data_IF_421437501125
#
_entry.id   IF_421437501125
#
_cell.length_a   1.000
_cell.length_b   1.000
_cell.length_c   1.000
_cell.angle_alpha   90.00
_cell.angle_beta   90.00
_cell.angle_gamma   90.00
#
_symmetry.space_group_name_H-M   'P 1'
#
loop_
_entity.id
_entity.type
_entity.pdbx_description
1 polymer ?
#
# COMPACT_ATOMS: atom_id res chain seq x y z
N UNK A 1 -9.15 -0.20 -0.70
CA UNK A 1 -7.77 -0.05 -0.87
C UNK A 1 -7.08 0.72 0.64
N UNK A 2 -6.03 -0.05 1.25
CA UNK A 2 -5.56 0.22 2.55
C UNK A 2 -5.40 1.63 2.48
N UNK A 3 -5.40 2.21 3.77
CA UNK A 3 -4.79 3.45 4.25
C UNK A 3 -3.88 3.10 5.22
N UNK A 4 -3.18 4.53 5.78
CA UNK A 4 -3.00 4.55 7.44
C UNK A 4 -3.35 3.74 8.24
N UNK A 5 -4.34 3.88 8.69
CA UNK A 5 -5.17 3.23 9.47
C UNK A 5 -4.41 1.19 9.15
N UNK A 6 -5.10 1.15 8.05
CA UNK A 6 -5.07 -0.29 8.08
C UNK A 6 -3.37 -1.08 7.86
N UNK A 7 -2.53 0.13 8.00
CA UNK A 7 -1.52 -0.61 7.98
C UNK A 7 -0.54 -0.17 8.92
N UNK A 8 -0.91 0.56 10.00
CA UNK A 8 -0.86 0.32 11.17
C UNK A 8 -1.22 -0.37 12.21
N UNK A 9 -2.51 -1.08 12.13
CA UNK A 9 -3.40 -1.69 12.93
C UNK A 9 -2.31 -3.46 12.00
N UNK A 10 -2.11 -3.42 10.94
CA UNK A 10 -1.66 -4.88 10.57
C UNK A 10 -0.22 -4.47 10.96
N UNK A 11 0.53 -4.08 11.20
CA UNK A 11 1.80 -3.74 11.81
C UNK A 11 1.80 -4.23 13.85
N UNK A 12 0.53 -3.69 14.28
CA UNK A 12 0.67 -3.99 15.49
C UNK A 12 -0.11 -5.76 15.81
N UNK A 13 -0.91 -5.90 14.90
CA UNK A 13 -1.79 -7.65 14.64
C UNK A 13 -0.36 -7.94 14.71
N UNK A 14 0.83 -7.82 13.49
CA UNK A 14 1.75 -9.22 13.10
C UNK A 14 2.71 -9.01 14.45
N UNK A 15 3.05 -7.86 15.18
CA UNK A 15 3.72 -7.77 16.55
C UNK A 15 3.21 -8.74 17.89
N UNK A 16 2.01 -8.75 18.00
CA UNK A 16 0.81 -9.14 18.66
C UNK A 16 1.18 -10.45 18.35
N UNK A 17 0.66 -11.04 17.55
CA UNK A 17 0.84 -12.48 16.85
C UNK A 17 2.57 -13.16 16.68
N UNK A 18 3.03 -12.12 16.32
CA UNK A 18 4.41 -13.19 16.26
C UNK A 18 5.04 -12.98 18.24
N UNK A 19 4.15 -12.44 18.69
CA UNK A 19 5.06 -12.52 20.11
C UNK A 19 5.72 -13.78 21.06
N UNK A 20 6.52 -14.18 21.58
CA UNK A 20 6.81 -14.90 21.73
C UNK A 20 6.88 -16.58 21.08
N UNK A 21 6.81 -16.50 19.04
CA UNK A 21 6.88 -16.80 18.34
C UNK A 21 8.80 -17.26 17.48
N UNK A 22 9.15 -18.48 17.59
CA UNK A 22 10.07 -18.42 16.74
C UNK A 22 10.26 -18.94 15.36
N UNK A 23 10.46 -18.57 14.84
CA UNK A 23 10.16 -18.77 12.98
C UNK A 23 11.66 -19.42 12.59
N UNK A 24 11.40 -20.48 11.64
CA UNK A 24 12.63 -21.11 11.13
C UNK A 24 12.33 -21.56 9.85
N UNK A 25 13.81 -21.81 9.31
CA UNK A 25 13.81 -22.18 7.91
C UNK A 25 13.78 -21.06 7.11
N UNK A 26 13.82 -21.54 5.73
CA UNK A 26 13.31 -20.03 4.26
C UNK A 26 11.88 -19.29 4.24
N UNK A 27 12.06 -18.67 3.71
CA UNK A 27 10.87 -17.92 3.51
C UNK A 27 10.21 -18.08 2.29
N UNK A 28 8.95 -19.19 2.05
CA UNK A 28 8.74 -19.26 0.99
C UNK A 28 7.80 -18.23 0.02
N UNK A 29 8.14 -18.17 -0.68
CA UNK A 29 7.04 -17.43 -1.86
C UNK A 29 6.22 -18.43 -2.72
N UNK A 30 5.07 -18.19 -2.89
CA UNK A 30 4.21 -18.57 -3.97
C UNK A 30 4.51 -18.53 -5.47
N UNK A 31 4.89 -19.57 -6.22
CA UNK A 31 5.19 -19.71 -7.54
C UNK A 31 4.47 -18.86 -8.77
N UNK A 32 3.22 -18.29 -8.13
CA UNK A 32 2.60 -17.67 -8.82
C UNK A 32 2.70 -16.22 -9.12
N UNK A 33 3.36 -15.76 -7.46
CA UNK A 33 3.79 -14.25 -7.43
C UNK A 33 4.83 -13.43 -8.30
N UNK A 34 4.60 -12.40 -8.71
CA UNK A 34 6.30 -11.53 -9.22
C UNK A 34 6.29 -11.14 -8.39
N UNK A 35 6.18 -10.62 -7.24
CA UNK A 35 7.14 -10.13 -6.41
C UNK A 35 8.95 -11.11 -6.20
N UNK A 36 9.82 -10.45 -5.50
CA UNK A 36 10.78 -11.13 -5.55
C UNK A 36 11.26 -12.11 -4.61
N UNK A 37 11.92 -13.17 -4.67
CA UNK A 37 12.64 -14.42 -3.80
C UNK A 37 12.77 -13.38 -2.63
N UNK A 38 12.70 -13.71 -1.44
CA UNK A 38 13.15 -13.34 0.09
C UNK A 38 14.42 -14.30 0.25
N UNK A 39 15.52 -13.81 -0.10
CA UNK A 39 16.95 -14.93 -0.13
C UNK A 39 17.31 -14.56 1.75
N UNK A 40 16.12 -15.46 2.37
CA UNK A 40 16.54 -15.60 3.90
C UNK A 40 16.28 -16.75 4.44
N UNK A 41 17.35 -17.44 4.99
CA UNK A 41 17.32 -18.82 5.67
C UNK A 41 17.95 -19.08 7.50
N UNK A 42 17.11 -19.44 8.07
CA UNK A 42 17.47 -18.96 9.27
C UNK A 42 16.55 -20.15 10.57
N UNK A 43 17.59 -21.14 11.34
CA UNK A 43 17.13 -21.84 12.31
C UNK A 43 16.04 -21.68 13.14
N UNK A 44 16.15 -20.27 13.82
CA UNK A 44 15.53 -19.63 14.70
C UNK A 44 15.75 -17.48 14.55
N UNK A 45 14.43 -17.76 14.09
CA UNK A 45 14.68 -15.83 14.16
C UNK A 45 12.88 -15.76 14.58
N UNK A 46 13.21 -14.49 15.38
CA UNK A 46 12.25 -13.40 15.63
C UNK A 46 11.15 -12.42 14.30
N UNK A 47 9.99 -12.29 14.52
CA UNK A 47 9.33 -11.66 13.36
C UNK A 47 8.55 -10.66 14.31
N UNK A 48 9.47 -8.67 13.37
CA UNK A 48 8.63 -7.47 14.32
C UNK A 48 8.04 -6.88 12.97
N UNK A 49 7.32 -6.24 12.95
CA UNK A 49 6.42 -5.05 12.09
C UNK A 49 6.54 -3.29 12.67
N UNK A 50 6.82 -2.26 11.14
CA UNK A 50 6.33 -1.38 11.95
C UNK A 50 5.53 -0.62 10.65
N UNK A 51 5.37 0.55 10.89
CA UNK A 51 4.57 0.79 9.73
C UNK A 51 4.99 2.46 9.24
N UNK A 52 4.77 3.16 8.46
CA UNK A 52 4.95 4.35 7.69
C UNK A 52 4.45 4.93 6.52
N UNK A 53 3.21 5.92 7.06
CA UNK A 53 1.96 5.39 6.25
C UNK A 53 1.48 4.80 5.04
N UNK A 54 1.82 4.24 3.53
CA UNK A 54 0.87 3.16 3.02
C UNK A 54 1.95 2.57 2.89
N UNK A 55 2.89 2.00 4.29
CA UNK A 55 3.91 1.26 4.08
C UNK A 55 4.44 0.27 5.21
N UNK A 56 4.23 -0.63 5.55
CA UNK A 56 4.50 -1.68 6.27
C UNK A 56 6.04 -2.02 6.09
N UNK A 57 6.95 -2.06 7.05
CA UNK A 57 8.09 -2.66 7.58
C UNK A 57 8.22 -3.84 8.20
N UNK A 58 8.72 -5.12 7.38
CA UNK A 58 8.85 -6.38 8.12
C UNK A 58 10.07 -6.69 8.63
N UNK A 59 10.78 -7.08 9.51
CA UNK A 59 11.80 -7.17 10.39
C UNK A 59 12.15 -8.92 10.63
N UNK A 60 12.70 -9.07 10.11
CA UNK A 60 13.67 -10.63 10.25
C UNK A 60 14.57 -10.41 10.93
N UNK A 61 14.88 -11.21 12.53
CA UNK A 61 16.11 -11.28 13.15
C UNK A 61 16.27 -12.27 13.38
N UNK A 62 17.33 -13.05 13.30
CA UNK A 62 17.80 -14.23 13.80
C UNK A 62 18.33 -13.91 14.80
N UNK A 63 17.95 -15.22 15.70
CA UNK A 63 18.74 -15.40 17.51
C UNK A 63 19.50 -15.68 17.16
N UNK A 64 20.12 -15.61 18.23
CA UNK A 64 22.14 -15.56 19.04
C UNK A 64 21.73 -17.08 18.75
N UNK A 65 23.12 -17.90 18.06
CA UNK A 65 23.42 -19.10 17.35
C UNK A 65 22.59 -19.80 16.51
N UNK A 66 21.66 -19.16 16.63
CA UNK A 66 20.77 -19.94 15.10
C UNK A 66 21.73 -19.81 13.86
N UNK A 67 21.44 -21.06 12.82
CA UNK A 67 22.10 -21.83 12.02
C UNK A 67 21.23 -21.61 10.65
N UNK A 68 21.66 -21.17 9.08
CA UNK A 68 23.31 -21.00 9.19
C UNK A 68 23.10 -19.19 9.87
N UNK A 69 24.25 -18.58 10.08
CA UNK A 69 25.01 -17.24 10.19
C UNK A 69 23.90 -16.42 9.49
N UNK A 70 23.36 -15.60 9.68
CA UNK A 70 22.44 -14.68 8.89
C UNK A 70 22.44 -13.28 9.63
N UNK A 71 22.05 -11.69 8.66
CA UNK A 71 21.90 -10.53 9.31
C UNK A 71 20.56 -10.79 9.30
N UNK A 72 19.96 -9.74 10.20
CA UNK A 72 18.47 -9.18 10.20
C UNK A 72 18.47 -9.00 8.72
N UNK A 73 16.71 -9.28 8.17
CA UNK A 73 16.62 -8.76 7.04
C UNK A 73 14.92 -7.91 7.60
N UNK A 74 14.92 -6.93 6.27
CA UNK A 74 14.00 -5.93 6.46
C UNK A 74 13.03 -6.04 4.97
N UNK A 75 11.84 -6.26 5.04
CA UNK A 75 10.81 -5.97 3.86
C UNK A 75 10.02 -4.91 4.07
N UNK A 76 10.18 -4.02 3.16
CA UNK A 76 8.80 -3.38 2.52
C UNK A 76 7.74 -3.55 2.00
N UNK A 77 6.16 -3.49 2.70
CA UNK A 77 5.32 -4.25 2.06
C UNK A 77 4.17 -2.88 1.42
N UNK A 78 3.49 -2.76 0.26
CA UNK A 78 2.86 -2.24 -0.11
C UNK A 78 1.57 -2.91 -0.34
N UNK A 79 0.55 -3.16 0.68
CA UNK A 79 -0.54 -3.84 0.44
C UNK A 79 -1.68 -3.91 -1.00
N UNK A 80 -1.48 -3.48 -1.94
CA UNK A 80 -2.29 -2.79 -3.28
C UNK A 80 -3.55 -2.70 -2.79
N UNK A 81 -4.58 -3.37 -2.93
CA UNK A 81 -6.09 -3.46 -2.62
C UNK A 81 -6.39 -4.35 -1.76
N UNK A 82 -5.88 -5.97 -1.79
CA UNK A 82 -6.54 -6.92 -1.15
C UNK A 82 -5.53 -7.35 -0.04
N UNK A 83 -4.09 -6.81 0.00
CA UNK A 83 -3.20 -7.62 0.42
C UNK A 83 -2.93 -7.61 1.86
N UNK A 84 -2.97 -8.74 2.97
CA UNK A 84 -3.00 -8.71 4.46
C UNK A 84 -2.33 -9.77 4.83
N UNK A 85 -2.26 -9.65 6.39
CA UNK A 85 -0.94 -10.41 6.97
C UNK A 85 -2.16 -11.46 7.80
N UNK A 86 -1.91 -12.95 7.73
CA UNK A 86 -2.72 -13.75 8.64
C UNK A 86 -1.94 -15.13 9.37
N UNK A 87 -2.18 -15.10 10.61
CA UNK A 87 -1.52 -16.44 11.32
C UNK A 87 -2.33 -16.80 11.21
N UNK A 88 -2.17 -18.50 10.30
CA UNK A 88 -2.74 -19.13 10.67
C UNK A 88 -1.86 -20.99 10.56
N UNK A 89 -2.86 -22.10 11.47
CA UNK A 89 -1.99 -23.26 11.15
C UNK A 89 -0.89 -23.96 10.04
N UNK A 90 0.15 -24.91 10.19
CA UNK A 90 0.58 -24.65 8.95
C UNK A 90 0.25 -25.85 7.90
N UNK A 91 -0.86 -26.51 8.48
CA UNK A 91 -1.63 -27.61 7.65
C UNK A 91 -2.69 -27.34 7.00
N UNK A 92 -3.18 -25.52 7.21
CA UNK A 92 -4.24 -24.97 6.62
C UNK A 92 -4.07 -23.85 6.05
N UNK A 93 -2.91 -23.76 5.53
CA UNK A 93 -2.91 -22.28 4.86
C UNK A 93 -3.70 -21.44 3.86
N UNK A 94 -4.31 -20.50 4.20
CA UNK A 94 -5.30 -19.73 3.67
C UNK A 94 -4.47 -19.29 1.93
N UNK A 95 -6.00 -19.29 0.80
CA UNK A 95 -6.02 -19.28 -0.46
C UNK A 95 -5.03 -18.21 -0.60
N UNK A 96 -4.44 -18.02 -1.57
CA UNK A 96 -3.77 -16.93 -2.36
C UNK A 96 -2.47 -16.46 -1.27
N UNK A 97 -1.97 -17.07 0.10
CA UNK A 97 -0.92 -17.01 0.82
C UNK A 97 0.22 -17.06 -0.31
N UNK A 98 0.75 -15.59 -0.69
CA UNK A 98 1.64 -15.25 -1.81
C UNK A 98 3.29 -15.25 -1.13
N UNK A 99 3.38 -14.78 0.68
CA UNK A 99 4.75 -15.18 0.95
C UNK A 99 4.57 -15.54 2.61
N UNK A 100 5.44 -16.93 2.74
CA UNK A 100 4.99 -17.54 3.97
C UNK A 100 6.22 -17.36 4.94
N UNK A 101 6.11 -17.60 6.28
CA UNK A 101 6.93 -17.87 7.48
C UNK A 101 6.53 -18.60 7.95
N UNK A 102 7.65 -19.90 8.04
CA UNK A 102 6.98 -20.93 9.14
C UNK A 102 7.54 -21.00 10.42
N UNK A 103 6.61 -21.22 11.64
CA UNK A 103 7.37 -21.62 13.01
C UNK A 103 8.37 -22.44 13.04
N UNK A 104 9.38 -22.69 14.25
CA UNK A 104 10.15 -23.31 14.11
C UNK A 104 9.64 -24.57 15.41
N UNK A 105 10.18 -25.97 15.13
CA UNK A 105 9.93 -26.86 16.28
C UNK A 105 10.70 -26.09 17.78
N UNK A 106 10.51 -26.92 18.78
CA UNK A 106 9.58 -27.41 19.32
C UNK A 106 8.01 -26.60 19.65
N UNK A 107 7.79 -25.75 18.86
CA UNK A 107 6.29 -24.48 19.05
C UNK A 107 5.39 -25.15 17.88
N UNK A 108 4.03 -24.26 18.61
CA UNK A 108 2.90 -24.51 18.10
C UNK A 108 2.87 -24.22 15.94
N UNK A 109 3.09 -25.22 15.52
CA UNK A 109 3.08 -25.27 14.00
C UNK A 109 1.93 -23.86 12.77
N UNK A 110 2.50 -23.10 13.12
CA UNK A 110 1.73 -21.83 12.56
C UNK A 110 2.87 -20.97 11.57
N UNK A 111 1.73 -20.38 10.38
CA UNK A 111 2.58 -19.93 9.20
C UNK A 111 1.60 -18.31 9.20
N UNK A 112 2.88 -17.72 9.42
CA UNK A 112 2.80 -16.14 8.83
C UNK A 112 2.25 -16.11 7.68
N UNK A 113 1.23 -15.74 7.03
CA UNK A 113 1.17 -15.55 5.48
C UNK A 113 0.70 -13.75 5.42
N UNK A 114 1.77 -13.62 4.05
CA UNK A 114 1.02 -12.22 3.40
C UNK A 114 0.03 -13.25 2.51
N UNK A 115 -1.31 -13.29 2.44
CA UNK A 115 -2.39 -12.69 1.29
C UNK A 115 -2.70 -12.19 0.70
N UNK A 116 -3.12 -12.35 -0.87
CA UNK A 116 -3.28 -11.33 -1.42
C UNK A 116 -3.96 -11.60 -2.67
N UNK A 117 -5.33 -11.65 -3.26
CA UNK A 117 -6.46 -12.29 -4.01
C UNK A 117 -6.13 -11.40 -5.22
N UNK A 118 -5.95 -10.57 -5.15
CA UNK A 118 -5.87 -9.56 -6.61
C UNK A 118 -4.46 -9.45 -7.09
N UNK A 119 -3.27 -9.61 -6.31
CA UNK A 119 -1.66 -9.83 -6.53
C UNK A 119 -1.48 -8.50 -7.18
N UNK A 120 -2.10 -6.97 -6.21
CA UNK A 120 -1.64 -5.60 -6.42
C UNK A 120 -0.56 -5.16 -5.31
N UNK A 121 -0.43 -6.24 -4.15
CA UNK A 121 0.53 -6.02 -3.27
C UNK A 121 2.05 -6.12 -3.78
N UNK A 122 2.60 -5.15 -3.34
CA UNK A 122 4.14 -5.47 -3.74
C UNK A 122 5.00 -5.44 -2.19
N UNK A 123 6.09 -6.26 -2.19
CA UNK A 123 7.30 -6.16 -1.18
C UNK A 123 8.43 -5.90 -2.42
N UNK A 124 9.34 -5.44 -1.20
CA UNK A 124 10.91 -5.33 -1.42
C UNK A 124 11.73 -5.43 -0.63
N UNK A 125 13.06 -5.66 -0.68
CA UNK A 125 14.06 -6.00 0.09
C UNK A 125 15.32 -5.17 0.62
N UNK A 126 14.70 -3.69 0.24
CA UNK A 126 15.58 -2.46 0.62
C UNK A 126 15.87 -2.30 1.97
N UNK A 127 14.66 -2.68 2.76
CA UNK A 127 14.52 -2.43 3.94
C UNK A 127 14.60 -0.71 4.80
N UNK A 128 14.41 0.06 3.26
CA UNK A 128 13.80 1.43 3.36
C UNK A 128 12.56 1.88 2.97
N UNK A 129 11.95 3.10 3.92
CA UNK A 129 10.76 3.58 3.45
C UNK A 129 10.85 3.94 1.78
N UNK A 130 10.01 3.77 0.91
CA UNK A 130 9.96 4.62 0.02
C UNK A 130 10.57 5.70 -0.30
N UNK A 131 11.48 5.89 -0.82
CA UNK A 131 12.24 7.03 -1.34
C UNK A 131 11.16 8.44 -1.92
N UNK A 132 11.39 9.83 -1.30
CA UNK A 132 10.07 10.38 -1.82
C UNK A 132 9.06 10.30 -1.06
N UNK A 133 8.24 9.45 -0.48
CA UNK A 133 7.10 9.75 0.89
C UNK A 133 7.21 10.60 1.34
N UNK A 134 6.22 11.80 2.35
CA UNK A 134 6.39 12.21 3.44
C UNK A 134 6.28 11.63 4.61
N UNK A 135 6.43 12.10 5.94
CA UNK A 135 6.34 11.91 7.25
C UNK A 135 5.04 11.03 7.30
N UNK A 136 4.60 9.93 7.87
CA UNK A 136 3.70 9.61 8.33
C UNK A 136 2.66 10.27 8.87
N UNK A 137 1.28 10.55 8.79
CA UNK A 137 0.38 11.36 8.98
C UNK A 137 -0.10 10.56 10.58
N UNK A 138 0.11 9.53 11.01
CA UNK A 138 -0.57 8.79 12.23
C UNK A 138 0.57 9.15 13.31
N UNK A 139 2.01 8.71 13.12
CA UNK A 139 3.02 8.47 14.04
C UNK A 139 3.95 10.02 13.37
N UNK A 140 4.34 10.59 12.95
CA UNK A 140 5.12 11.97 12.53
C UNK A 140 4.44 13.02 12.52
N UNK A 141 3.55 13.00 13.39
CA UNK A 141 2.31 14.36 12.86
C UNK A 141 3.21 15.73 12.89
N UNK A 142 4.04 16.50 13.79
CA UNK A 142 4.73 17.30 13.36
C UNK A 142 5.30 17.21 12.52
N UNK A 143 6.65 16.71 11.94
CA UNK A 143 7.03 16.76 11.19
C UNK A 143 6.09 16.36 9.76
N UNK A 144 5.12 16.25 9.39
CA UNK A 144 4.36 16.09 8.36
C UNK A 144 3.78 17.57 8.07
N UNK A 145 3.48 18.15 9.58
CA UNK A 145 2.78 19.72 9.41
C UNK A 145 3.89 20.24 8.68
N UNK A 146 4.76 19.79 9.34
CA UNK A 146 5.79 21.17 9.09
C UNK A 146 6.50 20.99 7.46
N UNK A 147 6.59 19.62 7.29
CA UNK A 147 6.59 18.98 5.54
C UNK A 147 5.86 19.62 4.80
N UNK A 148 4.52 19.97 4.97
CA UNK A 148 3.53 20.70 4.06
C UNK A 148 3.68 21.71 4.37
N UNK A 149 3.66 22.49 5.23
CA UNK A 149 3.64 24.25 5.67
C UNK A 149 4.78 24.62 4.65
N UNK A 150 6.37 23.87 5.11
CA UNK A 150 7.69 23.92 4.19
C UNK A 150 7.21 24.73 3.13
N UNK A 151 6.40 23.81 2.28
CA UNK A 151 6.95 23.31 1.17
C UNK A 151 5.40 23.65 0.35
N UNK A 152 4.89 24.59 0.55
CA UNK A 152 3.45 24.85 -0.05
C UNK A 152 3.88 25.74 -1.43
N UNK A 153 5.30 26.06 -1.97
CA UNK A 153 4.95 26.54 -3.30
C UNK A 153 5.41 25.22 -4.06
N UNK A 154 5.39 24.40 -4.22
CA UNK A 154 5.37 22.97 -4.59
C UNK A 154 4.20 23.08 -5.89
N UNK A 155 4.10 22.86 -6.91
CA UNK A 155 2.76 22.66 -7.94
C UNK A 155 1.82 21.75 -7.51
N UNK A 156 2.26 20.61 -6.50
CA UNK A 156 1.21 19.94 -6.29
C UNK A 156 -0.05 20.70 -5.43
N UNK A 157 0.09 22.08 -4.67
CA UNK A 157 -0.57 22.63 -4.13
C UNK A 157 -1.06 23.28 -4.90
N UNK A 158 -0.76 23.66 -6.10
CA UNK A 158 -2.25 24.20 -7.78
C UNK A 158 -3.18 23.60 -7.78
N UNK A 159 -2.84 21.83 -7.33
CA UNK A 159 -4.18 21.40 -7.75
C UNK A 159 -5.35 21.67 -6.71
N UNK A 160 -6.50 21.00 -7.13
CA UNK A 160 -7.41 20.82 -6.00
C UNK A 160 -7.23 20.18 -4.97
N UNK A 161 -7.62 20.73 -3.24
CA UNK A 161 -7.14 19.94 -2.13
C UNK A 161 -7.54 18.86 -2.32
N UNK A 162 -8.70 17.94 -2.98
CA UNK A 162 -8.32 16.60 -2.82
C UNK A 162 -8.03 15.34 -3.43
N UNK A 163 -7.23 16.47 -4.87
CA UNK A 163 -6.20 15.53 -5.29
C UNK A 163 -4.81 15.90 -4.50
N UNK A 164 -4.28 16.81 -3.72
CA UNK A 164 -3.25 17.27 -2.99
C UNK A 164 -3.16 16.27 -1.80
N UNK A 165 -4.29 15.53 -0.75
CA UNK A 165 -4.40 15.43 -0.44
C UNK A 165 -4.10 13.74 -0.36
N UNK A 166 -3.67 13.20 -1.22
CA UNK A 166 -3.24 11.98 -2.01
C UNK A 166 -2.28 11.56 -2.48
N UNK A 167 -2.03 12.82 -2.89
CA UNK A 167 0.08 13.02 -3.19
C UNK A 167 0.94 12.58 -1.77
N UNK A 168 1.24 11.63 -1.82
CA UNK A 168 2.08 10.69 -0.91
C UNK A 168 3.35 10.96 -0.12
N UNK A 169 3.94 12.37 -1.08
CA UNK A 169 4.97 13.37 -0.66
C UNK A 169 4.67 13.97 0.89
N UNK A 170 3.93 14.47 0.52
CA UNK A 170 2.96 15.20 1.64
C UNK A 170 2.52 14.56 2.55
N UNK A 171 1.06 14.02 1.79
CA UNK A 171 0.26 12.84 2.91
C UNK A 171 0.07 11.62 3.05
N UNK A 172 1.37 11.19 3.48
CA UNK A 172 1.89 9.38 3.37
C UNK A 172 0.77 8.98 4.87
N UNK A 173 0.21 8.15 3.90
CA UNK A 173 -1.52 7.60 4.78
C UNK A 173 -2.59 7.83 4.39
N UNK A 174 -2.62 9.20 3.82
CA UNK A 174 -4.20 9.61 3.15
C UNK A 174 -4.71 8.95 1.97
N UNK A 175 -5.36 8.28 2.16
CA UNK A 175 -5.83 7.82 0.69
C UNK A 175 -7.54 8.12 0.42
N UNK A 176 -7.96 7.49 -0.40
CA UNK A 176 -9.60 7.95 -1.03
C UNK A 176 -10.75 8.35 -0.29
N UNK A 177 -11.29 6.74 1.09
CA UNK A 177 -11.90 7.68 2.61
C UNK A 177 -11.40 8.68 3.17
N UNK A 178 -9.92 8.68 3.40
CA UNK A 178 -9.60 9.40 4.29
C UNK A 178 -10.18 11.20 3.87
N UNK A 179 -9.66 10.94 2.49
CA UNK A 179 -9.62 12.49 2.28
C UNK A 179 -11.26 13.37 2.25
N UNK A 180 -12.10 12.03 1.87
CA UNK A 180 -13.65 12.52 1.73
C UNK A 180 -14.03 12.74 3.02
N UNK A 181 -14.09 12.08 4.23
CA UNK A 181 -14.00 12.17 5.48
C UNK A 181 -13.61 13.62 6.32
N UNK A 182 -12.20 13.66 5.54
CA UNK A 182 -11.27 14.68 6.19
C UNK A 182 -12.26 16.30 6.01
N UNK A 183 -12.29 16.41 4.30
CA UNK A 183 -12.94 17.43 3.86
C UNK A 183 -14.01 17.39 4.51
N UNK A 184 -14.61 16.12 4.22
CA UNK A 184 -16.37 16.44 4.68
C UNK A 184 -16.41 17.37 6.66
N UNK A 185 -15.65 16.92 6.88
CA UNK A 185 -15.35 17.35 8.49
C UNK A 185 -15.35 19.12 8.72
N UNK A 186 -14.32 19.47 7.80
CA UNK A 186 -14.25 20.86 7.72
C UNK A 186 -15.60 21.86 6.79
N UNK A 187 -16.38 20.95 5.96
CA UNK A 187 -17.48 21.51 5.20
C UNK A 187 -16.85 22.25 3.86
N UNK A 188 -15.38 21.27 3.58
CA UNK A 188 -14.54 22.20 2.27
C UNK A 188 -14.86 21.50 1.18
N UNK A 189 -15.43 21.99 -0.05
CA UNK A 189 -15.15 21.87 -1.20
C UNK A 189 -13.84 21.78 -1.65
N UNK A 190 -14.38 20.13 -2.04
CA UNK A 190 -13.02 19.29 -2.85
C UNK A 190 -12.08 19.97 -3.54
N UNK A 191 -12.78 20.70 -4.50
CA UNK A 191 -11.85 21.45 -5.93
C UNK A 191 -11.70 22.91 -5.27
N UNK A 192 -11.40 23.12 -4.15
CA UNK A 192 -10.89 24.65 -3.66
C UNK A 192 -9.28 24.19 -4.00
N UNK A 193 -8.48 25.17 -4.08
CA UNK A 193 -6.82 25.20 -4.43
C UNK A 193 -6.65 25.07 -3.19
N UNK A 194 -5.48 23.47 -3.22
CA UNK A 194 -5.04 23.30 -2.15
C UNK A 194 -3.90 24.63 -1.24
N UNK A 195 -3.10 24.99 -2.20
CA UNK A 195 -2.08 26.14 -1.69
C UNK A 195 -3.18 27.24 -1.01
N UNK A 196 -4.60 27.68 -1.69
CA UNK A 196 -5.26 29.19 -0.90
C UNK A 196 -5.44 28.00 0.44
N UNK A 197 -6.22 26.49 0.64
CA UNK A 197 -7.08 26.02 1.50
C UNK A 197 -5.51 26.53 2.73
N UNK A 198 -4.42 26.13 2.12
CA UNK A 198 -3.18 25.54 3.18
C UNK A 198 -2.43 27.57 3.73
N UNK A 199 -2.41 28.15 2.88
CA UNK A 199 -1.93 29.37 3.20
C UNK A 199 -2.68 30.42 4.11
N UNK A 200 -3.94 29.55 4.59
CA UNK A 200 -4.66 30.60 5.26
C UNK A 200 -4.21 29.55 7.10
N UNK A 201 -3.87 28.63 7.01
CA UNK A 201 -3.73 27.78 7.88
C UNK A 201 -2.15 28.52 8.79
N UNK A 202 -1.24 29.07 7.82
CA UNK A 202 0.11 29.62 8.83
C UNK A 202 -0.17 31.19 9.06
N UNK A 203 -1.72 31.46 8.56
CA UNK A 203 -2.22 32.94 8.58
C UNK A 203 -3.08 32.78 10.29
N UNK A 204 -3.54 31.56 10.72
CA UNK A 204 -3.93 31.30 11.74
C UNK A 204 -2.74 30.32 13.03
N UNK A 205 -1.87 31.39 13.18
CA UNK A 205 -1.15 30.60 13.94
C UNK A 205 -1.70 31.35 15.54
N UNK A 206 -2.11 30.42 16.45
CA UNK A 206 -2.55 31.10 17.99
C UNK A 206 -1.43 31.81 18.59
N UNK A 207 -2.23 33.00 18.91
CA UNK A 207 -1.65 34.04 19.46
C UNK A 207 -0.23 33.44 20.84
N UNK A 208 0.79 34.11 20.78
CA UNK A 208 2.11 33.52 21.54
C UNK A 208 0.96 34.09 23.16
N UNK A 209 0.65 34.53 23.02
CA UNK A 209 -0.07 35.06 24.16
C UNK A 209 -1.07 33.72 25.29
N UNK A 210 -1.54 32.82 24.22
CA UNK A 210 -2.60 32.25 24.74
C UNK A 210 -1.67 31.44 25.58
N UNK A 211 -2.59 30.81 26.67
CA UNK A 211 -1.62 29.65 27.76
C UNK A 211 -2.04 28.06 26.65
N UNK A 212 -1.22 27.01 27.10
CA UNK A 212 -1.36 26.05 26.53
C UNK A 212 -2.89 25.24 26.82
N UNK A 213 -3.34 25.49 27.75
CA UNK A 213 -4.72 24.98 27.89
C UNK A 213 -5.77 25.62 26.94
N UNK A 214 -5.34 26.86 26.51
CA UNK A 214 -6.55 27.96 25.62
C UNK A 214 -6.14 27.37 24.28
N UNK A 215 -4.93 27.24 23.59
CA UNK A 215 -4.85 26.56 22.44
C UNK A 215 -5.04 25.30 22.50
N UNK A 216 -5.26 24.37 23.44
CA UNK A 216 -5.62 23.21 23.12
C UNK A 216 -7.05 23.17 23.13
N UNK A 217 -7.62 23.99 24.24
CA UNK A 217 -9.33 24.48 23.94
C UNK A 217 -9.84 24.99 22.39
N UNK A 218 -8.87 26.07 22.18
CA UNK A 218 -8.87 26.66 20.68
C UNK A 218 -9.30 25.47 19.69
N UNK A 219 -8.20 24.71 19.62
CA UNK A 219 -7.53 23.61 18.98
C UNK A 219 -8.68 22.36 18.61
N UNK A 220 -9.25 22.15 20.06
CA UNK A 220 -10.02 21.47 19.76
C UNK A 220 -11.44 21.48 19.28
N UNK A 221 -11.84 22.65 19.73
CA UNK A 221 -13.10 23.27 18.59
C UNK A 221 -13.13 23.41 17.41
N UNK A 222 -12.28 23.89 17.21
CA UNK A 222 -11.52 23.95 15.44
C UNK A 222 -10.59 23.69 15.10
N UNK A 223 -10.67 22.16 14.75
CA UNK A 223 -9.45 21.39 14.25
C UNK A 223 -9.24 22.09 12.71
N UNK A 224 -7.75 22.27 12.23
CA UNK A 224 -7.53 22.67 10.88
C UNK A 224 -7.70 21.11 10.52
N UNK A 225 -7.54 21.40 8.58
CA UNK A 225 -6.93 20.81 7.62
C UNK A 225 -6.30 19.45 8.19
N UNK A 226 -5.43 20.64 8.49
CA UNK A 226 -3.89 19.15 8.35
C UNK A 226 -3.55 18.27 10.31
N UNK A 227 -4.21 19.07 11.37
CA UNK A 227 -4.74 18.54 12.27
C UNK A 227 -5.89 17.18 12.12
N UNK A 228 -6.79 17.29 11.09
CA UNK A 228 -7.54 15.98 10.65
C UNK A 228 -7.10 15.07 10.15
N UNK A 229 -6.27 15.51 9.32
CA UNK A 229 -5.11 14.31 8.62
C UNK A 229 -4.34 13.76 9.29
N UNK A 230 -4.43 13.91 10.61
CA UNK A 230 -3.88 13.36 11.48
C UNK A 230 -5.34 12.72 12.97
N UNK A 231 -5.53 13.42 13.48
CA UNK A 231 -6.72 12.47 14.06
C UNK A 231 -7.97 12.23 13.57
N UNK A 232 -8.77 12.18 12.02
CA UNK A 232 -9.32 11.51 11.75
C UNK A 232 -9.22 9.89 11.19
N UNK A 233 -7.87 9.88 11.28
CA UNK A 233 -7.26 8.39 10.55
C UNK A 233 -6.92 7.47 12.45
N UNK A 234 -6.58 8.36 13.07
CA UNK A 234 -6.07 8.05 14.86
C UNK A 234 -7.77 7.19 15.06
N UNK A 235 -8.73 7.87 14.85
CA UNK A 235 -10.20 7.47 15.18
C UNK A 235 -10.35 6.07 14.42
N UNK A 236 -10.03 5.69 13.03
CA UNK A 236 -9.78 4.66 12.68
C UNK A 236 -9.60 3.43 13.33
N UNK A 237 -7.85 3.84 13.84
CA UNK A 237 -6.98 2.99 14.54
C UNK A 237 -7.49 2.37 15.96
N UNK A 238 -8.55 3.36 16.46
CA UNK A 238 -9.39 3.32 18.10
C UNK A 238 -9.96 2.63 17.95
N UNK A 239 -11.09 2.64 16.55
CA UNK A 239 -11.97 1.13 16.06
C UNK A 239 -11.69 0.02 16.17
N UNK A 240 -10.50 0.05 15.18
CA UNK A 240 -10.14 -1.18 15.64
C UNK A 240 -9.46 -1.68 13.65
N UNK A 241 -10.00 -0.60 13.17
CA UNK A 241 -10.20 -0.33 11.39
C UNK A 241 -10.43 -1.20 10.96
N UNK A 242 -10.13 -1.88 10.17
CA UNK A 242 -10.62 -2.51 8.64
C UNK A 242 -10.29 -4.07 8.62
N UNK A 243 -10.35 -5.08 9.29
CA UNK A 243 -10.22 -6.19 9.18
C UNK A 243 -9.03 -7.19 10.11
N UNK A 244 -8.30 -6.13 11.40
CA UNK A 244 -7.41 -6.59 11.63
C UNK A 244 -8.07 -6.40 12.94
N UNK A 245 -8.71 -7.20 13.63
CA UNK A 245 -9.29 -7.88 14.71
C UNK A 245 -9.66 -9.06 14.83
N UNK A 246 -9.61 -9.81 16.48
CA UNK A 246 -9.66 -11.08 16.71
C UNK A 246 -10.62 -12.07 16.33
N UNK A 247 -11.96 -11.46 15.50
CA UNK A 247 -13.09 -12.02 14.74
C UNK A 247 -13.37 -11.65 13.13
N UNK A 248 -11.95 -12.60 12.20
CA UNK A 248 -12.60 -12.24 10.84
C UNK A 248 -13.74 -12.36 10.87
N UNK A 249 -15.00 -11.71 10.38
CA UNK A 249 -16.45 -11.73 10.12
C UNK A 249 -16.85 -10.46 9.86
N UNK A 250 -17.94 -11.01 8.84
CA UNK A 250 -18.93 -9.67 7.99
C UNK A 250 -19.51 -8.91 8.82
N UNK A 251 -19.27 -8.63 10.32
CA UNK A 251 -19.81 -8.16 11.68
C UNK A 251 -18.51 -6.99 11.82
N UNK A 252 -17.19 -7.36 11.59
CA UNK A 252 -15.85 -6.42 12.11
C UNK A 252 -15.94 -5.04 11.41
N UNK A 253 -16.72 -5.20 9.89
CA UNK A 253 -17.06 -3.99 9.05
C UNK A 253 -17.83 -3.09 9.61
N UNK A 254 -19.02 -3.14 10.28
CA UNK A 254 -20.10 -3.01 10.62
C UNK A 254 -19.48 -1.62 11.62
N UNK A 255 -18.47 -1.51 12.26
CA UNK A 255 -17.90 0.17 13.47
C UNK A 255 -17.40 0.57 12.41
N UNK A 256 -16.62 0.26 11.31
CA UNK A 256 -15.96 1.13 10.13
C UNK A 256 -17.13 1.53 9.27
N UNK A 257 -18.22 1.21 8.66
CA UNK A 257 -19.28 1.60 7.96
C UNK A 257 -20.16 2.64 8.56
N UNK A 258 -20.61 2.47 10.01
CA UNK A 258 -21.17 3.21 10.68
C UNK A 258 -20.01 4.53 11.23
N UNK A 259 -18.50 4.67 11.42
CA UNK A 259 -18.09 5.58 11.48
C UNK A 259 -17.94 6.79 10.06
N UNK A 260 -18.12 5.91 9.26
CA UNK A 260 -18.07 7.07 7.65
C UNK A 260 -19.16 8.17 7.70
N UNK A 261 -19.12 9.44 7.52
CA UNK A 261 -20.16 10.19 7.02
C UNK A 261 -20.29 10.96 6.11
N UNK A 262 -19.01 10.47 4.98
CA UNK A 262 -19.13 11.25 3.54
C UNK A 262 -19.11 9.83 2.31
N UNK A 263 -17.86 9.54 3.20
CA UNK A 263 -17.57 8.46 1.78
C UNK A 263 -18.66 7.17 1.34
N UNK A 264 -19.08 7.48 0.24
CA UNK A 264 -20.14 6.17 -0.02
C UNK A 264 -21.68 5.99 0.68
N UNK A 265 -21.71 7.73 1.48
CA UNK A 265 -23.26 7.20 2.22
C UNK A 265 -24.20 8.06 1.14
N UNK A 266 -25.26 7.91 1.38
CA UNK A 266 -26.55 8.07 -0.06
C UNK A 266 -27.08 9.70 0.36
N UNK A 267 -27.60 9.97 -0.33
CA UNK A 267 -27.37 11.40 -0.36
C UNK A 267 -25.67 12.12 -0.55
N UNK A 268 -24.77 11.93 -0.07
CA UNK A 268 -23.72 12.89 -0.44
C UNK A 268 -23.59 12.58 -2.49
N UNK A 269 -22.40 14.34 -2.43
CA UNK A 269 -22.33 14.13 -4.27
C UNK A 269 -21.12 13.76 -4.24
N UNK A 270 -21.06 13.38 -5.65
CA UNK A 270 -19.89 12.68 -6.37
C UNK A 270 -19.24 13.22 -7.23
N UNK A 271 -18.03 13.24 -7.59
CA UNK A 271 -17.29 13.58 -8.78
C UNK A 271 -16.07 12.61 -9.46
N UNK A 272 -15.60 12.90 -10.21
CA UNK A 272 -14.24 12.06 -10.69
C UNK A 272 -13.00 13.21 -10.17
N UNK A 273 -12.09 13.00 -9.75
CA UNK A 273 -10.55 13.96 -10.35
C UNK A 273 -10.26 13.57 -11.52
N UNK A 274 -8.66 14.01 -11.81
CA UNK A 274 -8.37 13.90 -12.88
C UNK A 274 -7.49 12.74 -13.20
N UNK A 275 -7.12 11.61 -11.98
CA UNK A 275 -6.69 10.34 -12.12
C UNK A 275 -8.21 9.42 -11.81
N UNK A 276 -9.26 10.28 -12.59
CA UNK A 276 -10.94 9.30 -12.74
C UNK A 276 -11.14 8.46 -10.65
N UNK A 277 -10.66 8.45 -10.33
CA UNK A 277 -10.65 8.21 -8.56
C UNK A 277 -12.06 9.07 -8.41
N UNK A 278 -12.90 8.73 -7.90
CA UNK A 278 -14.31 9.12 -7.36
C UNK A 278 -13.88 9.46 -6.06
N UNK A 279 -14.13 11.44 -5.76
CA UNK A 279 -14.57 12.21 -4.05
C UNK A 279 -15.97 11.92 -3.37
N UNK A 280 -16.14 11.98 -2.81
CA UNK A 280 -17.38 12.25 -2.08
C UNK A 280 -17.47 13.35 -1.27
N UNK A 281 -18.59 14.76 -1.29
CA UNK A 281 -18.43 15.89 -0.37
C UNK A 281 -20.13 16.19 -0.19
N UNK A 282 -19.94 16.81 0.34
CA UNK A 282 -21.77 17.68 0.54
C UNK A 282 -21.54 19.03 0.12
N UNK A 283 -22.55 19.48 -0.24
CA UNK A 283 -22.54 21.51 -1.27
C UNK A 283 -21.49 21.61 -2.02
N UNK A 284 -20.97 22.59 -1.95
CA UNK A 284 -20.59 23.48 -3.52
C UNK A 284 -19.26 22.07 -3.84
N UNK A 285 -18.76 21.98 -4.78
CA UNK A 285 -17.80 21.15 -5.46
C UNK A 285 -16.65 22.13 -5.83
N UNK A 286 -16.59 23.31 -5.74
CA UNK A 286 -15.81 24.08 -5.57
C UNK A 286 -15.41 24.91 -6.81
N UNK A 287 -14.52 25.69 -7.03
CA UNK A 287 -14.11 26.19 -8.37
C UNK A 287 -13.21 25.64 -9.38
N UNK A 288 -12.34 24.69 -9.11
CA UNK A 288 -11.20 23.76 -9.88
C UNK A 288 -12.64 22.65 -10.16
N UNK A 289 -13.47 22.49 -10.25
CA UNK A 289 -14.14 21.47 -10.49
C UNK A 289 -14.33 21.10 -12.06
N UNK A 290 -14.17 20.03 -12.29
CA UNK A 290 -14.20 19.27 -13.64
C UNK A 290 -15.62 20.02 -14.19
N UNK A 291 -15.01 20.79 -15.37
CA UNK A 291 -16.09 21.08 -16.74
C UNK A 291 -17.38 20.20 -17.01
N UNK A 292 -18.58 19.95 -16.78
CA UNK A 292 -19.17 18.72 -17.50
C UNK A 292 -19.45 17.83 -16.85
N UNK A 293 -18.46 17.62 -15.80
CA UNK A 293 -18.42 16.61 -14.63
C UNK A 293 -20.13 16.61 -14.29
N UNK A 294 -20.95 15.52 -14.28
CA UNK A 294 -22.26 15.73 -13.86
C UNK A 294 -22.27 14.75 -12.35
N UNK A 295 -22.58 15.62 -11.22
CA UNK A 295 -22.54 15.54 -9.84
C UNK A 295 -23.38 14.18 -10.03
N UNK A 296 -22.66 12.98 -9.74
CA UNK A 296 -23.74 11.65 -9.56
C UNK A 296 -24.20 11.87 -7.57
N UNK A 297 -25.53 12.05 -7.17
CA UNK A 297 -26.34 11.74 -5.84
C UNK A 297 -26.56 10.49 -5.86
N UNK A 298 -25.97 9.70 -5.31
CA UNK A 298 -26.13 8.35 -4.77
C UNK A 298 -27.20 7.90 -3.80
N UNK A 299 -28.43 7.23 -4.56
CA UNK A 299 -29.44 7.07 -4.09
C UNK A 299 -29.84 6.99 -2.54
N UNK A 300 -30.06 6.40 -1.78
CA UNK A 300 -30.50 5.64 -0.97
C UNK A 300 -31.34 4.27 -1.44
N UNK A 301 -30.58 2.85 -1.39
CA UNK A 301 -31.53 1.97 -1.57
C UNK A 301 -32.30 1.70 -0.38
N UNK A 302 -33.83 1.80 -0.42
CA UNK A 302 -34.64 1.48 0.74
C UNK A 302 -34.34 -0.25 1.30
N UNK A 303 -34.75 -0.39 1.95
CA UNK A 303 -34.90 -1.55 3.24
C UNK A 303 -36.32 -2.32 2.47
N UNK A 304 -36.36 -3.54 2.26
CA UNK A 304 -37.44 -4.62 2.51
C UNK A 304 -38.12 -4.61 1.42
N UNK A 305 -38.35 -5.74 0.14
CA UNK A 305 -39.01 -6.67 0.12
C UNK A 305 -38.33 -7.85 0.70
N UNK A 306 -39.88 -8.66 1.13
CA UNK A 306 -39.15 -10.53 1.39
C UNK A 306 -38.51 -11.28 0.67
N UNK A 307 -38.54 -12.22 0.74
CA UNK A 307 -37.82 -13.71 0.03
C UNK A 307 -38.87 -14.67 -0.39
N UNK A 308 -38.39 -14.15 -2.28
CA UNK A 308 -39.25 -15.28 -2.82
C UNK A 308 -38.29 -15.37 -4.58
N UNK A 309 -37.93 -16.84 -3.94
CA UNK A 309 -37.47 -17.30 -5.27
C UNK A 309 -35.96 -17.36 -5.85
N UNK A 310 -35.07 -18.25 -6.07
CA UNK A 310 -33.72 -18.27 -6.72
C UNK A 310 -34.36 -18.52 -8.21
N UNK A 311 -33.64 -17.39 -8.97
CA UNK A 311 -33.35 -18.00 -10.25
C UNK A 311 -31.85 -17.60 -10.75
N UNK A 312 -31.25 -18.35 -11.01
CA UNK A 312 -29.53 -17.86 -11.69
C UNK A 312 -29.92 -16.95 -12.87
N UNK A 313 -29.28 -15.96 -12.94
CA UNK A 313 -28.99 -15.30 -14.41
C UNK A 313 -27.65 -14.84 -14.38
N UNK A 314 -26.99 -15.71 -15.28
CA UNK A 314 -25.54 -15.14 -15.56
C UNK A 314 -25.42 -13.74 -16.45
N UNK A 315 -24.38 -13.64 -16.39
CA UNK A 315 -24.08 -11.94 -17.11
C UNK A 315 -23.85 -12.32 -18.73
N UNK A 316 -24.36 -11.48 -19.29
CA UNK A 316 -24.12 -11.89 -20.93
C UNK A 316 -22.76 -11.44 -21.38
N UNK A 317 -22.52 -12.16 -22.59
CA UNK A 317 -21.20 -11.65 -23.29
C UNK A 317 -20.78 -10.91 -23.43
N UNK A 318 -19.65 -10.02 -23.38
CA UNK A 318 -19.25 -8.81 -23.64
C UNK A 318 -18.67 -8.68 -25.47
N UNK A 319 -19.08 -7.84 -25.98
CA UNK A 319 -19.34 -7.69 -27.26
C UNK A 319 -17.77 -7.40 -27.86
N UNK A 320 -16.49 -7.39 -28.57
CA UNK A 320 -15.38 -7.20 -28.77
C UNK A 320 -15.48 -6.14 -29.83
N UNK A 321 -14.98 -5.29 -30.58
CA UNK A 321 -14.92 -4.17 -30.50
C UNK A 321 -14.58 -5.07 -32.54
N UNK A 322 -15.67 -4.66 -33.13
CA UNK A 322 -14.90 -5.28 -34.70
C UNK A 322 -14.39 -4.30 -35.40
N UNK A 323 -13.17 -4.79 -36.27
CA UNK A 323 -12.38 -3.60 -36.82
C UNK A 323 -12.99 -3.38 -38.28
N UNK A 324 -11.85 -2.20 -38.79
CA UNK A 324 -12.40 -1.50 -39.92
C UNK A 324 -11.20 -2.30 -41.09
N UNK A 325 -11.25 -2.65 -42.11
CA UNK A 325 -10.72 -3.03 -43.14
C UNK A 325 -9.95 -1.69 -43.90
N UNK A 326 -8.62 -1.75 -44.51
CA UNK A 326 -8.26 -1.31 -45.56
C UNK A 326 -6.85 -2.09 -46.41
N UNK A 327 -7.29 -2.42 -47.65
CA UNK A 327 -6.79 -3.83 -48.00
C UNK A 327 -5.34 -2.52 -48.88
N UNK A 328 -4.33 -3.96 -48.83
CA UNK A 328 -3.77 -3.75 -50.66
C UNK A 328 -2.80 -5.37 -50.78
N UNK A 329 -3.38 -5.45 -52.04
CA UNK A 329 -3.13 -7.10 -52.77
C UNK A 329 -1.35 -7.11 -52.55
N UNK A 330 -1.45 -8.45 -52.77
CA UNK A 330 0.16 -8.76 -53.54
C UNK A 330 0.53 -10.51 -52.88
N UNK A 331 0.37 -11.33 -53.16
CA UNK A 331 1.55 -12.72 -53.12
C UNK A 331 2.37 -12.37 -54.27
N UNK A 332 3.76 -13.45 -54.06
CA UNK A 332 3.75 -14.81 -54.63
C UNK A 332 4.32 -15.91 -53.20
N UNK A 333 4.24 -16.79 -52.62
CA UNK A 333 4.56 -18.17 -52.75
C UNK A 333 5.57 -18.53 -53.12
N UNK A 334 5.78 -19.55 -51.98
CA UNK A 334 6.35 -20.96 -52.23
C UNK A 334 6.74 -21.93 -51.10
N UNK A 335 6.57 -23.23 -51.31
CA UNK A 335 7.04 -24.71 -50.88
C UNK A 335 7.00 -24.65 -49.22
N UNK A 336 5.76 -25.44 -48.59
CA UNK A 336 5.81 -27.32 -48.70
C UNK A 336 7.09 -27.52 -47.52
N UNK A 337 7.18 -27.96 -46.51
CA UNK A 337 7.41 -29.46 -46.25
C UNK A 337 7.75 -29.73 -44.26
N UNK A 338 7.74 -30.53 -43.56
CA UNK A 338 7.91 -31.57 -43.11
C UNK A 338 9.12 -31.24 -41.87
N UNK A 339 8.07 -31.41 -40.49
CA UNK A 339 8.87 -31.89 -39.70
C UNK A 339 9.87 -33.26 -39.87
N UNK A 340 11.08 -33.64 -38.87
CA UNK A 340 10.48 -34.51 -38.05
C UNK A 340 10.70 -34.62 -36.61
N UNK A 341 10.46 -35.67 -35.79
CA UNK A 341 10.90 -35.83 -34.14
C UNK A 341 12.48 -36.30 -33.76
N UNK A 342 12.31 -36.15 -32.51
CA UNK A 342 12.92 -36.64 -31.73
C UNK A 342 13.95 -38.00 -32.28
N UNK A 343 14.75 -38.04 -31.24
CA UNK A 343 15.83 -39.17 -29.98
C UNK A 343 17.25 -38.69 -29.76
N UNK A 344 17.14 -38.80 -28.51
CA UNK A 344 17.74 -39.45 -27.25
C UNK A 344 19.63 -39.36 -27.09
N UNK A 345 19.64 -39.19 -26.10
CA UNK A 345 21.04 -39.75 -25.44
C UNK A 345 22.16 -39.90 -25.79
N UNK A 346 23.19 -39.46 -25.76
CA UNK A 346 24.13 -39.57 -24.35
C UNK A 346 25.85 -39.02 -24.42
N UNK A 347 25.90 -38.82 -23.12
CA UNK A 347 27.05 -38.61 -22.30
C UNK A 347 28.17 -39.44 -22.35
N UNK A 348 29.43 -39.24 -22.46
CA UNK A 348 30.67 -39.20 -21.07
C UNK A 348 31.56 -38.45 -21.23
N UNK A 349 32.04 -38.16 -20.26
CA UNK A 349 33.63 -37.82 -19.29
C UNK A 349 34.25 -36.59 -19.51
N UNK A 350 34.74 -36.20 -18.38
CA UNK A 350 35.94 -35.04 -17.72
C UNK A 350 37.09 -36.45 -17.31
N UNK A 351 38.16 -35.93 -17.47
CA UNK A 351 38.80 -34.90 -17.14
C UNK A 351 40.58 -34.61 -17.64
N UNK A 352 41.81 -34.08 -17.86
CA UNK A 352 41.53 -32.82 -16.63
C UNK A 352 43.23 -31.95 -17.38
N UNK A 353 43.26 -30.60 -16.43
CA UNK A 353 44.56 -30.00 -16.00
C UNK A 353 45.85 -29.66 -16.62
N UNK A 354 45.85 -28.46 -17.03
CA UNK A 354 46.95 -27.80 -16.33
C UNK A 354 47.08 -26.01 -16.59
N UNK A 355 47.77 -25.58 -15.59
CA UNK A 355 48.44 -24.28 -15.33
C UNK A 355 49.29 -23.66 -16.64
N UNK A 356 49.43 -21.74 -16.26
CA UNK A 356 50.85 -21.41 -17.06
C UNK A 356 50.47 -20.56 -18.49
N UNK A 357 50.14 -18.80 -17.75
CA UNK A 357 51.22 -18.17 -17.19
C UNK A 357 52.38 -17.19 -18.17
N UNK A 358 51.76 -16.33 -18.49
CA UNK A 358 52.55 -14.87 -19.08
C UNK A 358 52.45 -13.72 -19.05
N UNK A 359 53.31 -13.18 -17.90
CA UNK A 359 53.36 -12.12 -17.73
C UNK A 359 54.13 -11.30 -19.02
N UNK A 360 53.77 -9.78 -18.84
CA UNK A 360 54.92 -8.24 -19.62
C UNK A 360 53.80 -8.01 -20.38
N UNK A 361 54.07 -6.15 -19.93
CA UNK A 361 55.00 -5.78 -19.41
C UNK A 361 54.47 -4.29 -18.72
N UNK A 362 54.99 -3.69 -17.17
CA UNK A 362 55.43 -1.93 -16.98
C UNK A 362 54.78 -1.04 -17.89
N UNK A 363 54.50 -0.30 -16.97
CA UNK A 363 55.13 1.12 -16.54
C UNK A 363 54.19 1.95 -15.54
N UNK A 364 55.13 2.61 -14.46
CA UNK A 364 54.57 3.41 -13.39
C UNK A 364 55.47 4.58 -13.46
N UNK A 365 54.91 5.11 -12.85
CA UNK A 365 55.51 6.78 -12.68
C UNK A 365 54.93 7.47 -11.86
N UNK A 366 55.77 7.90 -10.32
CA UNK A 366 55.39 9.15 -9.51
C UNK A 366 55.62 10.11 -9.59
N UNK A 367 55.13 11.13 -8.61
CA UNK A 367 55.53 12.29 -8.73
C UNK A 367 54.69 12.91 -7.05
N UNK A 368 54.98 12.85 -5.68
CA UNK A 368 54.40 14.13 -4.90
C UNK A 368 54.90 15.24 -4.91
N UNK A 369 53.84 16.12 -4.72
CA UNK A 369 54.09 17.28 -3.55
C UNK A 369 52.43 18.02 -3.51
N UNK A 370 52.52 17.72 -2.41
CA UNK A 370 51.41 19.02 -1.25
C UNK A 370 52.35 20.59 -1.23
N UNK A 371 51.48 21.42 -0.50
CA UNK A 371 50.82 21.54 0.52
C UNK A 371 48.98 21.88 -0.01
#
# INVERSE_FOLDING_TARGET
MPEGPELHLASQFVNKACRGLVFGGRVEKSPISRNPEVPFESSAYHISASARGKELRLTLSPLPGAQPPQEPLSLIFHFGMSGSFQLAPSNALPPHAHLRFYTAPPGPQLTLCFVDIRRFGHWDLSGEWQAGRGPCVLLEYEQFRENVLRNLADKVFDRPICEALLDQRFFNGIGNYLRAEILYRLRMPPFEKARTVLEALKQHRLSPKLTLSQKIKAKLQNPDLLELCHSVPKEVVQLGGKGYGQTTGEDDFAPFRAWLQCYGIAGMHSLRDRHGRTIWFQGDPGPLAPKGGKSHKKKASGAQRGPEDRVEVHPPPSKAPSGTRRAWRGLPEQTTAQQPERTSLRDPKVPPVTEKGKRRGRRASSGCCRP
#
